data_IF_917796172086
#
_entry.id   IF_917796172086
#
_cell.length_a   1.000
_cell.length_b   1.000
_cell.length_c   1.000
_cell.angle_alpha   90.00
_cell.angle_beta   90.00
_cell.angle_gamma   90.00
#
_symmetry.space_group_name_H-M   'P 1'
#
loop_
_entity.id
_entity.type
_entity.pdbx_description
1 polymer ?
#
# COMPACT_ATOMS: atom_id res chain seq x y z
N UNK A 1 18.91 16.24 -2.43
CA UNK A 1 17.94 16.98 -3.37
C UNK A 1 17.19 17.81 -2.33
N UNK A 2 16.32 18.72 -2.61
CA UNK A 2 15.44 19.76 -1.51
C UNK A 2 14.32 18.76 -0.47
N UNK A 3 14.23 18.68 0.18
CA UNK A 3 13.18 18.50 1.60
C UNK A 3 11.53 19.49 0.61
N UNK A 4 10.87 17.86 0.91
CA UNK A 4 9.70 18.82 1.15
C UNK A 4 8.90 19.40 1.94
N UNK A 5 8.91 20.64 1.83
CA UNK A 5 7.96 21.38 3.02
C UNK A 5 7.07 20.37 4.10
N UNK A 6 7.76 20.71 5.32
CA UNK A 6 6.50 19.93 5.81
C UNK A 6 4.80 20.07 6.38
N UNK A 7 4.57 21.28 5.40
CA UNK A 7 2.93 21.25 5.32
C UNK A 7 2.55 20.06 4.52
N UNK A 8 3.41 19.65 3.43
CA UNK A 8 3.00 18.85 2.57
C UNK A 8 3.31 17.54 3.17
N UNK A 9 4.46 16.93 3.37
CA UNK A 9 4.66 15.68 4.08
C UNK A 9 3.47 15.29 4.62
N UNK A 10 2.94 15.86 5.25
CA UNK A 10 1.58 15.26 6.54
C UNK A 10 0.78 14.75 5.48
N UNK A 11 0.03 15.38 4.69
CA UNK A 11 -1.40 15.01 3.76
C UNK A 11 -0.50 13.71 2.83
N UNK A 12 0.66 13.89 2.07
CA UNK A 12 1.19 13.01 1.07
C UNK A 12 0.78 11.32 1.99
N UNK A 13 1.68 11.54 3.38
CA UNK A 13 2.08 9.89 4.03
C UNK A 13 0.31 9.66 4.38
N UNK A 14 -0.67 11.00 4.71
CA UNK A 14 -2.01 10.52 5.01
C UNK A 14 -2.67 9.45 3.40
N UNK A 15 -2.35 10.26 2.72
CA UNK A 15 -3.01 9.90 1.45
C UNK A 15 -2.28 8.45 1.38
N UNK A 16 -0.92 8.15 0.97
CA UNK A 16 -0.23 7.22 0.85
C UNK A 16 -0.70 5.90 1.94
N UNK A 17 -1.04 6.35 3.05
CA UNK A 17 -1.24 5.33 4.40
C UNK A 17 -3.00 5.14 3.73
N UNK A 18 -3.52 5.72 3.14
CA UNK A 18 -4.95 5.33 2.89
C UNK A 18 -5.36 5.02 1.69
N UNK A 19 -4.80 4.58 0.75
CA UNK A 19 -4.22 3.75 -0.72
C UNK A 19 -4.64 2.64 -0.15
N UNK A 20 -4.00 1.54 0.78
CA UNK A 20 -4.52 0.27 1.18
C UNK A 20 -5.63 0.42 1.44
N UNK A 21 -6.27 1.40 2.47
CA UNK A 21 -7.49 0.97 3.06
C UNK A 21 -9.05 1.17 2.03
N UNK A 22 -8.94 2.20 1.03
CA UNK A 22 -9.58 2.27 -0.39
C UNK A 22 -9.64 0.97 -0.82
N UNK A 23 -8.44 0.50 -1.51
CA UNK A 23 -8.28 -0.86 -2.20
C UNK A 23 -8.75 -1.79 -1.05
N UNK A 24 -9.15 -2.05 0.24
CA UNK A 24 -9.18 -3.24 1.06
C UNK A 24 -11.13 -3.03 0.95
N UNK A 25 -11.09 -1.27 1.06
CA UNK A 25 -12.60 -1.41 0.99
C UNK A 25 -13.28 -2.49 -0.81
N UNK A 26 -13.31 -1.64 -1.62
CA UNK A 26 -13.18 -2.57 -2.90
C UNK A 26 -13.44 -3.79 -3.44
N UNK A 27 -12.43 -4.90 -2.55
CA UNK A 27 -12.41 -5.87 -2.75
C UNK A 27 -13.56 -6.80 -1.32
N UNK A 28 -13.28 -5.99 -0.80
CA UNK A 28 -14.94 -5.63 0.66
C UNK A 28 -16.53 -5.84 -0.13
N UNK A 29 -16.40 -4.54 -0.88
CA UNK A 29 -17.25 -4.88 -1.90
C UNK A 29 -17.68 -5.85 -3.14
N UNK A 30 -16.76 -6.82 -3.20
CA UNK A 30 -16.87 -7.63 -4.55
C UNK A 30 -16.67 -6.82 -5.94
N UNK A 31 -16.31 -5.51 -5.63
CA UNK A 31 -16.30 -5.20 -7.26
C UNK A 31 -15.43 -5.47 -7.84
N UNK A 32 -15.48 -5.74 -9.57
CA UNK A 32 -14.81 -6.29 -10.25
C UNK A 32 -14.07 -8.21 -9.94
N UNK A 33 -15.11 -8.66 -9.51
CA UNK A 33 -14.88 -10.03 -9.26
C UNK A 33 -14.78 -10.93 -10.47
N UNK A 34 -15.07 -10.22 -11.44
CA UNK A 34 -15.08 -11.21 -12.83
C UNK A 34 -13.84 -10.99 -13.30
N UNK A 35 -12.98 -9.51 -13.46
CA UNK A 35 -11.56 -9.52 -13.91
C UNK A 35 -10.76 -9.18 -12.85
N UNK A 36 -10.48 -10.35 -11.49
CA UNK A 36 -9.93 -10.97 -10.69
C UNK A 36 -8.42 -10.96 -11.59
N UNK A 37 -7.22 -11.25 -11.66
CA UNK A 37 -6.24 -11.29 -11.60
C UNK A 37 -5.85 -13.07 -11.19
N UNK A 38 -4.82 -13.59 -11.43
CA UNK A 38 -4.18 -14.72 -11.12
C UNK A 38 -4.08 -15.06 -9.37
N UNK A 39 -3.20 -14.24 -9.17
CA UNK A 39 -2.81 -13.61 -7.88
C UNK A 39 -3.87 -13.29 -7.13
N UNK A 40 -5.24 -12.32 -7.28
CA UNK A 40 -6.29 -11.79 -6.65
C UNK A 40 -7.08 -13.48 -6.62
N UNK A 41 -6.88 -14.22 -7.39
CA UNK A 41 -7.99 -15.19 -7.09
C UNK A 41 -7.39 -16.61 -6.00
N UNK A 42 -6.31 -16.49 -5.80
CA UNK A 42 -5.17 -17.10 -4.70
C UNK A 42 -6.41 -17.29 -3.28
N UNK A 43 -7.19 -16.45 -3.28
CA UNK A 43 -7.68 -16.16 -1.71
C UNK A 43 -9.07 -15.50 -1.80
N UNK A 44 -9.96 -15.83 -0.97
CA UNK A 44 -11.12 -15.01 -1.21
C UNK A 44 -11.43 -13.75 -1.12
N UNK A 45 -11.99 -12.72 -2.15
CA UNK A 45 -11.59 -11.29 -2.29
C UNK A 45 -12.18 -10.37 -0.43
N UNK A 46 -12.78 -11.24 0.37
CA UNK A 46 -13.25 -10.34 1.57
C UNK A 46 -11.59 -10.47 2.11
N UNK A 47 -10.85 -11.80 1.70
CA UNK A 47 -9.55 -12.07 2.60
C UNK A 47 -8.28 -10.78 2.25
N UNK A 48 -8.39 -10.45 1.44
CA UNK A 48 -7.74 -9.11 0.47
C UNK A 48 -8.46 -8.02 0.87
N UNK A 49 -9.27 -7.59 1.04
CA UNK A 49 -10.13 -6.86 1.81
C UNK A 49 -9.42 -6.70 2.77
N UNK A 50 -9.90 -7.63 4.10
CA UNK A 50 -9.56 -7.67 5.14
C UNK A 50 -8.32 -7.34 5.15
N UNK A 51 -7.14 -7.79 4.61
CA UNK A 51 -5.66 -7.49 4.85
C UNK A 51 -5.66 -6.38 4.44
N UNK A 52 -6.13 -5.49 3.58
CA UNK A 52 -5.75 -4.08 2.79
C UNK A 52 -6.13 -3.11 3.70
N UNK A 53 -7.65 -3.52 4.38
CA UNK A 53 -8.17 -2.49 5.81
C UNK A 53 -7.07 -2.47 6.81
N UNK A 54 -7.21 -3.81 7.06
CA UNK A 54 -5.79 -3.65 8.27
C UNK A 54 -4.68 -2.84 8.27
N UNK A 55 -3.88 -3.52 7.18
CA UNK A 55 -2.29 -3.10 6.85
C UNK A 55 -3.05 -0.97 6.77
N UNK A 56 -3.78 -0.78 5.91
CA UNK A 56 -4.07 0.83 6.04
C UNK A 56 -4.11 1.69 7.23
N UNK A 57 -5.16 0.66 8.09
CA UNK A 57 -5.65 0.81 9.38
C UNK A 57 -4.52 0.91 10.81
N UNK A 58 -3.51 0.10 10.50
CA UNK A 58 -2.36 -0.08 11.27
C UNK A 58 -1.16 1.59 10.69
N UNK A 59 -1.08 1.65 9.30
CA UNK A 59 -0.97 2.87 8.98
C UNK A 59 -1.22 4.09 9.49
N UNK A 60 -2.39 4.51 9.05
CA UNK A 60 -3.17 5.48 9.44
C UNK A 60 -3.18 5.90 10.69
N UNK A 61 -3.56 4.76 11.64
CA UNK A 61 -3.40 4.54 13.21
C UNK A 61 -2.45 4.44 14.21
N UNK A 62 -1.34 4.05 13.19
CA UNK A 62 -0.15 4.43 14.31
C UNK A 62 0.72 5.63 13.54
N UNK A 63 0.82 6.57 12.60
CA UNK A 63 0.65 7.63 12.05
C UNK A 63 -0.18 8.97 13.41
N UNK A 64 -1.29 8.75 13.10
CA UNK A 64 -2.32 9.38 14.62
C UNK A 64 -1.74 9.03 15.86
N UNK A 65 -2.34 7.90 16.26
CA UNK A 65 -1.54 7.67 17.68
C UNK A 65 0.03 7.99 18.19
N UNK A 66 0.94 8.10 17.00
CA UNK A 66 2.20 8.66 17.55
C UNK A 66 3.00 7.55 17.95
N UNK A 67 2.71 6.31 17.46
CA UNK A 67 2.90 4.53 17.67
C UNK A 67 3.70 4.10 16.15
N UNK A 68 4.87 4.71 15.85
CA UNK A 68 5.81 4.72 14.66
C UNK A 68 5.66 2.95 14.52
N UNK A 69 5.97 1.95 15.20
CA UNK A 69 5.85 0.99 15.18
C UNK A 69 4.92 0.16 14.61
N UNK A 70 3.86 1.12 14.73
CA UNK A 70 2.01 0.52 14.13
C UNK A 70 2.22 0.70 12.98
N UNK A 71 2.88 2.15 12.38
CA UNK A 71 3.23 3.10 11.42
C UNK A 71 3.96 1.92 10.17
N UNK A 72 5.00 1.66 10.76
CA UNK A 72 6.16 1.31 10.13
C UNK A 72 5.33 -0.31 9.37
N UNK A 73 5.29 -1.01 10.38
CA UNK A 73 4.00 -2.79 10.26
C UNK A 73 3.11 -2.27 9.42
N UNK A 74 2.22 -1.17 9.15
CA UNK A 74 1.01 -1.10 8.28
C UNK A 74 1.62 -0.58 6.95
N UNK A 75 2.97 0.30 6.79
CA UNK A 75 3.37 0.52 5.61
C UNK A 75 3.74 -0.53 4.87
N UNK A 76 4.94 -1.25 5.69
CA UNK A 76 5.28 -3.08 5.32
C UNK A 76 4.48 -3.54 4.32
N UNK A 77 3.13 -4.07 5.04
CA UNK A 77 2.23 -4.78 4.69
C UNK A 77 1.63 -4.50 3.48
N UNK A 78 1.25 -2.78 3.47
CA UNK A 78 0.82 -2.42 2.26
C UNK A 78 2.18 -2.43 1.23
N UNK A 79 3.13 -2.31 1.42
CA UNK A 79 4.33 -2.19 0.38
C UNK A 79 3.70 -4.00 -0.27
N UNK A 80 3.95 -5.08 0.56
CA UNK A 80 3.77 -6.43 0.10
C UNK A 80 2.80 -6.62 -0.78
N UNK A 81 1.42 -5.89 -0.18
CA UNK A 81 -0.24 -6.50 -1.07
C UNK A 81 -0.26 -5.56 -2.33
N UNK A 82 0.60 -4.43 -1.99
CA UNK A 82 0.60 -3.71 -3.87
C UNK A 82 1.19 -4.08 -4.63
N UNK A 83 2.99 -4.68 -4.25
CA UNK A 83 3.77 -5.42 -4.78
C UNK A 83 3.39 -6.87 -5.25
N UNK A 84 2.42 -7.71 -4.69
CA UNK A 84 1.68 -9.12 -5.16
C UNK A 84 0.74 -8.41 -5.85
N UNK A 85 0.05 -7.33 -5.60
CA UNK A 85 -1.35 -7.34 -6.60
C UNK A 85 -0.37 -6.45 -8.17
N UNK A 86 0.19 -5.96 -7.97
CA UNK A 86 1.41 -5.25 -8.96
C UNK A 86 1.69 -6.38 -10.22
N UNK A 87 2.38 -7.46 -9.27
CA UNK A 87 2.79 -8.71 -10.12
C UNK A 87 1.90 -9.50 -10.64
N UNK A 88 0.68 -9.75 -10.03
CA UNK A 88 -0.76 -10.40 -10.54
C UNK A 88 -1.19 -9.55 -12.02
N UNK A 89 -1.04 -8.06 -11.77
CA UNK A 89 -1.71 -7.36 -13.45
C UNK A 89 -0.86 -7.55 -13.88
N UNK A 90 0.90 -7.70 -13.84
CA UNK A 90 1.75 -6.98 -14.82
C UNK A 90 1.72 -8.87 -15.36
N UNK A 91 1.41 -9.84 -14.96
CA UNK A 91 1.26 -11.55 -14.84
C UNK A 91 0.11 -11.18 -16.23
N UNK A 92 -1.07 -10.69 -15.63
CA UNK A 92 -2.24 -10.87 -16.84
C UNK A 92 -2.09 -10.55 -18.00
N UNK A 93 -1.40 -8.98 -17.71
CA UNK A 93 -1.00 -8.06 -19.37
C UNK A 93 -0.57 -8.50 -20.05
N UNK A 94 0.71 -9.36 -19.64
CA UNK A 94 1.56 -10.24 -20.68
C UNK A 94 1.11 -10.67 -22.14
N UNK A 95 -0.23 -11.34 -21.67
CA UNK A 95 -0.64 -12.51 -22.68
C UNK A 95 -2.29 -11.89 -23.43
N UNK A 96 -2.38 -10.58 -23.25
CA UNK A 96 -3.72 -9.34 -23.46
C UNK A 96 -3.29 -8.45 -23.81
N UNK A 97 -3.90 -7.52 -25.39
CA UNK A 97 -3.61 -5.98 -25.21
C UNK A 97 -3.43 -4.95 -24.57
N UNK A 98 -3.05 -6.20 -22.96
CA UNK A 98 -3.03 -4.79 -21.75
C UNK A 98 -1.83 -3.96 -21.81
N UNK A 99 -1.59 -2.70 -20.90
CA UNK A 99 -1.03 -1.47 -20.55
C UNK A 99 -0.75 -1.56 -19.08
N UNK A 100 0.95 -1.13 -19.61
CA UNK A 100 1.91 -1.33 -18.23
C UNK A 100 1.34 -0.29 -17.25
N UNK A 101 0.38 0.69 -17.42
CA UNK A 101 -0.02 1.92 -16.75
C UNK A 101 -0.64 0.85 -15.23
N UNK A 102 -1.46 -0.20 -15.15
CA UNK A 102 -2.09 -0.53 -14.37
C UNK A 102 -0.88 -1.06 -13.09
N UNK A 103 0.07 -2.17 -13.80
CA UNK A 103 0.96 -2.95 -12.88
C UNK A 103 2.16 -1.79 -12.36
N UNK A 104 2.30 -0.81 -13.23
CA UNK A 104 3.38 0.50 -12.88
C UNK A 104 2.77 1.35 -11.62
N UNK A 105 1.41 1.53 -11.60
CA UNK A 105 0.96 2.71 -10.37
C UNK A 105 0.64 1.51 -9.08
N UNK A 106 0.19 0.32 -9.12
CA UNK A 106 0.13 -0.79 -7.61
C UNK A 106 1.96 -0.29 -7.26
N UNK A 107 3.20 -0.99 -8.33
CA UNK A 107 4.35 -0.98 -8.01
C UNK A 107 5.30 0.49 -7.30
N UNK A 108 4.77 1.66 -7.97
CA UNK A 108 5.01 2.75 -7.01
C UNK A 108 4.47 3.21 -5.72
N UNK A 109 3.22 2.64 -5.56
CA UNK A 109 2.38 2.51 -3.82
C UNK A 109 3.19 1.58 -3.48
N UNK A 110 3.24 0.60 -4.03
CA UNK A 110 4.40 -0.70 -3.09
C UNK A 110 5.50 0.35 -2.81
N UNK A 111 5.98 0.54 -3.45
CA UNK A 111 7.98 1.26 -3.48
C UNK A 111 7.85 2.16 -2.55
N UNK A 112 6.80 3.34 -2.00
CA UNK A 112 6.41 4.48 -1.71
C UNK A 112 6.12 3.92 -0.52
N UNK A 113 5.08 2.83 0.00
CA UNK A 113 5.06 2.90 1.30
C UNK A 113 6.10 1.90 1.94
N UNK A 114 7.12 1.57 0.97
CA UNK A 114 8.25 0.60 1.92
C UNK A 114 9.16 1.62 1.96
N UNK A 115 9.44 2.61 1.13
CA UNK A 115 10.28 3.46 1.35
C UNK A 115 10.08 4.47 2.44
N UNK A 116 8.83 5.01 2.48
CA UNK A 116 8.15 5.48 3.74
C UNK A 116 8.64 4.83 4.87
N UNK A 117 8.15 3.60 5.19
CA UNK A 117 8.69 2.61 6.39
C UNK A 117 10.27 2.86 6.72
N UNK A 118 10.81 2.61 6.00
CA UNK A 118 12.43 2.80 6.42
C UNK A 118 12.34 3.86 6.73
N UNK A 119 11.96 5.07 6.17
CA UNK A 119 12.16 6.60 6.18
C UNK A 119 11.49 6.70 7.97
N UNK A 120 10.45 6.13 8.38
CA UNK A 120 9.91 6.48 9.65
C UNK A 120 11.59 5.53 10.24
N UNK A 121 11.37 4.34 10.11
CA UNK A 121 12.20 3.59 10.53
C UNK A 121 13.72 4.25 11.00
N UNK A 122 14.57 4.89 10.28
CA UNK A 122 15.59 6.00 10.04
C UNK A 122 15.54 6.93 10.74
N UNK A 123 13.96 7.67 11.11
CA UNK A 123 13.70 9.05 11.33
C UNK A 123 13.69 9.13 13.36
N UNK A 124 13.02 7.20 13.71
CA UNK A 124 13.30 6.98 15.34
C UNK A 124 14.57 6.39 15.08
N UNK A 125 15.63 6.03 14.67
CA UNK A 125 16.85 6.20 15.02
C UNK A 125 17.69 7.18 15.48
N UNK A 126 17.05 7.85 14.35
CA UNK A 126 17.98 9.68 14.80
C UNK A 126 17.52 10.18 15.83
N UNK A 127 16.63 10.15 16.22
CA UNK A 127 15.81 10.97 17.67
C UNK A 127 16.16 10.22 18.70
N UNK A 128 16.92 9.32 18.96
CA UNK A 128 17.11 8.36 20.13
C UNK A 128 18.74 8.62 19.53
N UNK A 129 19.61 9.77 19.24
CA UNK A 129 20.47 10.14 19.92
C UNK A 129 20.43 11.65 20.33
#
# INVERSE_FOLDING_TARGET
MPLIPVRYRRPIMILLALTPFVAGIDFLMGENSDTMTVVERAMPSYVWGILLVTAGLLSVGGYLARRPGLCIAGLHLSGCFFFALSAGIAWASIDETGGFRGPWLYLVIAAACWLAALGYADQIKGGRQ
#
